data_IF_820075352331
#
_entry.id   IF_820075352331
#
_cell.length_a   1.000
_cell.length_b   1.000
_cell.length_c   1.000
_cell.angle_alpha   90.00
_cell.angle_beta   90.00
_cell.angle_gamma   90.00
#
_symmetry.space_group_name_H-M   'P 1'
#
loop_
_entity.id
_entity.type
_entity.pdbx_description
1 polymer ?
#
# COMPACT_ATOMS: atom_id res chain seq x y z
N UNK A 1 -23.25 -13.22 -5.52
CA UNK A 1 -21.54 -12.59 -6.18
C UNK A 1 -21.56 -12.46 -4.92
N UNK A 2 -20.46 -13.05 -4.56
CA UNK A 2 -19.85 -13.02 -3.42
C UNK A 2 -19.06 -11.28 -3.64
N UNK A 3 -19.43 -10.54 -2.54
CA UNK A 3 -18.85 -9.09 -3.05
C UNK A 3 -16.78 -9.33 -2.83
N UNK A 4 -16.00 -9.03 -3.67
CA UNK A 4 -14.92 -9.27 -3.50
C UNK A 4 -14.36 -8.63 -2.10
N UNK A 5 -14.23 -9.34 -0.81
CA UNK A 5 -13.97 -8.93 0.51
C UNK A 5 -12.28 -8.21 0.16
N UNK A 6 -12.36 -7.50 -0.34
CA UNK A 6 -10.97 -6.19 -0.55
C UNK A 6 -11.10 -5.24 0.55
N UNK A 7 -9.96 -5.80 1.03
CA UNK A 7 -9.45 -4.56 2.26
C UNK A 7 -8.10 -3.59 1.95
N UNK A 8 -8.72 -2.43 1.63
CA UNK A 8 -8.08 -1.39 1.49
C UNK A 8 -6.75 -1.21 2.62
N UNK A 9 -5.71 -1.05 2.30
CA UNK A 9 -4.66 -0.61 3.32
C UNK A 9 -3.57 0.60 2.25
N UNK A 10 -3.74 1.88 2.94
CA UNK A 10 -2.83 2.94 2.78
C UNK A 10 -2.00 2.92 3.69
N UNK A 11 -0.22 3.35 3.10
CA UNK A 11 0.78 3.01 3.96
C UNK A 11 1.53 4.52 4.50
N UNK A 12 1.13 5.21 5.23
CA UNK A 12 1.60 6.40 5.60
C UNK A 12 2.93 6.37 6.66
N UNK A 13 3.91 7.70 5.90
CA UNK A 13 4.50 7.78 7.40
C UNK A 13 5.93 8.94 6.43
N UNK A 14 7.01 9.28 7.38
CA UNK A 14 8.23 9.88 6.78
C UNK A 14 9.13 9.10 5.33
N UNK A 15 9.75 9.84 5.11
CA UNK A 15 10.58 9.12 3.96
C UNK A 15 11.41 8.49 4.96
N UNK A 16 12.22 7.65 4.31
CA UNK A 16 13.14 6.51 4.48
C UNK A 16 12.66 5.17 6.02
N UNK A 17 11.25 5.68 6.54
CA UNK A 17 10.74 4.64 7.50
C UNK A 17 11.04 3.10 7.64
N UNK A 18 10.80 3.14 6.13
CA UNK A 18 10.72 1.49 5.45
C UNK A 18 9.24 0.70 4.87
N UNK A 19 8.56 2.12 4.88
CA UNK A 19 7.02 1.61 4.13
C UNK A 19 7.35 0.48 3.04
N UNK A 20 7.82 0.74 2.22
CA UNK A 20 8.00 0.23 0.92
C UNK A 20 8.80 -1.46 1.11
N UNK A 21 9.97 -1.65 2.35
CA UNK A 21 10.57 -2.32 2.35
C UNK A 21 9.01 -3.20 3.48
N UNK A 22 8.26 -2.74 3.91
CA UNK A 22 7.96 -3.77 4.71
C UNK A 22 6.84 -4.12 3.76
N UNK A 23 5.96 -3.13 3.01
CA UNK A 23 5.18 -3.87 2.07
C UNK A 23 5.86 -4.97 0.84
N UNK A 24 6.65 -4.89 0.56
CA UNK A 24 7.40 -5.36 -0.30
C UNK A 24 7.80 -7.12 0.42
N UNK A 25 8.25 -6.78 1.71
CA UNK A 25 8.31 -7.68 2.80
C UNK A 25 7.40 -9.00 2.92
N UNK A 26 6.49 -8.13 3.46
CA UNK A 26 5.20 -8.78 3.51
C UNK A 26 4.58 -9.56 2.08
N UNK A 27 4.46 -8.79 0.39
CA UNK A 27 3.61 -9.36 -0.17
C UNK A 27 4.54 -10.11 -0.96
N UNK A 28 6.12 -9.80 -1.12
CA UNK A 28 6.67 -10.85 -2.19
C UNK A 28 7.93 -11.26 -1.24
N UNK A 29 7.78 -11.64 0.23
CA UNK A 29 9.00 -12.04 0.93
C UNK A 29 10.44 -11.79 0.16
N UNK A 30 10.63 -10.24 0.21
CA UNK A 30 11.97 -9.91 -0.25
C UNK A 30 12.17 -8.97 0.29
N UNK A 31 13.65 -8.55 0.76
CA UNK A 31 14.35 -7.20 0.88
C UNK A 31 15.44 -6.27 0.65
N UNK A 32 15.76 -5.39 0.35
CA UNK A 32 16.55 -5.08 -0.67
C UNK A 32 16.90 -4.02 0.35
N UNK A 33 18.67 -3.97 0.91
CA UNK A 33 19.16 -2.78 1.32
C UNK A 33 19.32 -1.58 0.37
N UNK A 34 19.31 -1.34 -0.96
CA UNK A 34 19.06 -0.70 -1.77
C UNK A 34 17.98 -0.14 -1.22
N UNK A 35 17.75 1.64 -1.23
CA UNK A 35 16.84 2.23 -1.04
C UNK A 35 16.43 3.10 -2.79
N UNK A 36 15.79 2.46 -3.32
CA UNK A 36 15.26 3.44 -4.31
C UNK A 36 14.24 4.91 -3.73
N UNK A 37 14.19 5.99 -3.72
CA UNK A 37 13.06 6.86 -3.67
C UNK A 37 11.61 6.38 -3.92
N UNK A 38 10.66 5.86 -3.20
CA UNK A 38 8.64 5.82 -4.19
C UNK A 38 9.08 7.43 -4.86
N UNK A 39 8.36 7.45 -5.77
CA UNK A 39 7.84 8.44 -6.90
C UNK A 39 6.85 7.88 -6.77
N UNK A 40 5.67 9.13 -5.81
CA UNK A 40 4.23 8.67 -5.79
C UNK A 40 3.63 8.14 -4.98
N UNK A 41 2.82 6.91 -6.08
CA UNK A 41 2.33 6.27 -4.63
C UNK A 41 2.34 4.58 -5.80
N UNK A 42 2.63 3.91 -5.09
CA UNK A 42 2.44 2.11 -5.60
C UNK A 42 1.91 1.37 -5.12
N UNK A 43 1.35 0.38 -5.99
CA UNK A 43 0.33 -0.62 -5.34
C UNK A 43 0.83 -1.96 -5.64
N UNK A 44 0.30 -2.51 -4.54
CA UNK A 44 0.60 -3.92 -4.60
C UNK A 44 -0.71 -4.81 -3.45
N UNK A 45 -1.30 -5.92 -4.08
CA UNK A 45 -2.06 -7.05 -3.44
C UNK A 45 -1.73 -8.28 -3.38
N UNK A 46 -2.01 -8.82 -1.62
CA UNK A 46 -2.30 -10.01 -1.87
C UNK A 46 -3.48 -10.78 -1.22
N UNK A 47 -3.51 -11.72 -2.12
CA UNK A 47 -4.89 -12.93 -1.38
C UNK A 47 -4.16 -13.29 -0.43
N UNK A 48 -5.26 -13.30 0.88
CA UNK A 48 -4.72 -14.16 2.44
C UNK A 48 -6.29 -15.30 2.10
N UNK A 49 -6.10 -16.36 2.74
CA UNK A 49 -6.98 -17.08 3.44
C UNK A 49 -6.78 -17.19 5.04
N UNK A 50 -8.02 -16.76 5.69
CA UNK A 50 -7.89 -16.56 7.22
C UNK A 50 -9.70 -17.69 7.40
N UNK A 51 -9.10 -18.65 8.05
CA UNK A 51 -10.28 -19.25 8.32
C UNK A 51 -11.00 -20.16 7.18
N UNK A 52 -10.48 -20.36 6.24
CA UNK A 52 -11.45 -20.84 4.91
C UNK A 52 -11.89 -19.72 4.53
N UNK A 53 -11.35 -17.97 4.40
CA UNK A 53 -12.17 -17.12 3.86
C UNK A 53 -10.86 -16.32 2.91
N UNK A 54 -10.86 -16.40 1.52
CA UNK A 54 -9.93 -15.56 1.05
C UNK A 54 -10.32 -13.86 1.05
N UNK A 55 -9.33 -13.51 1.65
CA UNK A 55 -9.31 -12.03 1.92
C UNK A 55 -8.12 -11.25 0.72
N UNK A 56 -8.93 -10.22 -0.35
CA UNK A 56 -7.62 -9.28 -0.89
C UNK A 56 -7.28 -8.23 -0.33
N UNK A 57 -6.42 -8.28 0.15
CA UNK A 57 -4.91 -7.41 0.82
C UNK A 57 -4.97 -6.48 -0.60
N UNK A 58 -5.42 -4.92 -0.69
CA UNK A 58 -4.78 -3.89 -1.40
C UNK A 58 -4.11 -2.85 -0.90
N UNK A 59 -2.89 -2.85 -0.91
CA UNK A 59 -2.15 -1.91 -0.08
C UNK A 59 -1.42 -0.78 -1.17
N UNK A 60 -1.39 0.54 -0.86
CA UNK A 60 -0.67 1.66 -1.33
C UNK A 60 0.29 2.04 -0.59
N UNK A 61 1.11 2.43 -1.26
CA UNK A 61 2.65 2.54 -0.73
C UNK A 61 2.70 3.79 -0.95
N UNK A 62 3.16 5.72 -0.03
CA UNK A 62 3.29 6.16 -0.74
C UNK A 62 5.06 6.76 -0.14
N UNK A 63 5.32 7.57 -1.02
CA UNK A 63 6.22 8.74 -1.42
C UNK A 63 6.56 8.92 -0.02
N UNK A 64 7.10 8.97 0.81
CA UNK A 64 7.38 10.16 2.40
C UNK A 64 6.22 11.30 2.30
N UNK A 65 5.61 11.36 3.46
CA UNK A 65 4.46 12.44 3.68
C UNK A 65 5.07 13.87 3.88
N UNK A 66 6.43 14.41 4.33
CA UNK A 66 7.16 15.29 4.00
C UNK A 66 6.94 15.93 2.43
N UNK A 67 7.25 15.44 1.21
CA UNK A 67 7.17 15.89 0.10
C UNK A 67 5.86 16.03 -0.35
N UNK A 68 4.75 15.54 0.17
CA UNK A 68 3.70 14.96 -0.81
C UNK A 68 2.52 15.09 0.27
N UNK A 69 2.22 16.41 0.95
CA UNK A 69 0.94 16.63 2.03
C UNK A 69 -0.35 16.82 0.85
N UNK A 70 0.21 17.44 -0.19
CA UNK A 70 -1.16 17.54 -0.71
C UNK A 70 -1.49 16.79 -1.29
N UNK A 71 -0.56 15.90 -2.19
CA UNK A 71 -1.10 14.07 -2.87
C UNK A 71 -1.93 12.95 -1.79
N UNK A 72 -1.56 13.16 -0.44
CA UNK A 72 -1.94 12.19 0.10
C UNK A 72 -3.59 12.41 0.35
N UNK A 73 -3.96 13.72 0.30
CA UNK A 73 -5.23 14.11 0.66
C UNK A 73 -6.28 13.90 -0.64
N UNK A 74 -5.59 14.45 -2.11
CA UNK A 74 -6.05 14.36 -3.17
C UNK A 74 -6.28 12.75 -3.58
N UNK A 75 -5.27 12.09 -3.28
CA UNK A 75 -5.40 10.75 -3.12
C UNK A 75 -6.43 9.79 -2.67
N UNK A 76 -6.52 10.43 -0.56
CA UNK A 76 -7.32 9.77 -0.16
C UNK A 76 -8.61 10.06 -0.53
N UNK A 77 -8.98 11.23 -1.01
CA UNK A 77 -10.22 11.40 -1.79
C UNK A 77 -10.60 10.74 -2.90
N UNK A 78 -9.62 10.87 -3.87
CA UNK A 78 -9.56 10.49 -5.56
C UNK A 78 -9.93 8.66 -5.20
N UNK A 79 -9.24 8.09 -4.14
CA UNK A 79 -9.09 6.71 -4.30
C UNK A 79 -10.62 6.10 -3.72
N UNK A 80 -11.14 7.11 -2.56
CA UNK A 80 -12.75 6.83 -2.65
C UNK A 80 -13.72 6.41 -3.76
N UNK A 81 -13.30 7.30 -4.73
CA UNK A 81 -13.71 7.30 -5.87
C UNK A 81 -14.01 6.42 -7.36
N UNK A 82 -12.79 5.82 -7.31
CA UNK A 82 -12.22 5.14 -8.41
C UNK A 82 -12.68 3.37 -7.82
N UNK A 83 -13.17 3.19 -6.76
CA UNK A 83 -13.08 1.23 -6.47
C UNK A 83 -13.82 1.66 -5.35
#
# INVERSE_FOLDING_TARGET
MIKDKAIKLLVIGESGVGKSSLIRRFVENKYSENHDVTIGMDFKSKVMNIEGVDYKLALWDTAGAERFRSLTRVFTEKLWELY
#
